data_IF_441238348915
#
_entry.id   IF_441238348915
#
_cell.length_a   1.000
_cell.length_b   1.000
_cell.length_c   1.000
_cell.angle_alpha   90.00
_cell.angle_beta   90.00
_cell.angle_gamma   90.00
#
_symmetry.space_group_name_H-M   'P 1'
#
loop_
_entity.id
_entity.type
_entity.pdbx_description
1 polymer ?
#
# COMPACT_ATOMS: atom_id res chain seq x y z
N UNK A 1 -84.28 48.84 23.64
CA UNK A 1 -84.24 47.60 23.88
C UNK A 1 -83.96 47.37 22.36
N UNK A 2 -83.02 45.88 22.21
CA UNK A 2 -82.10 45.55 20.97
C UNK A 2 -80.24 46.19 21.01
N UNK A 3 -79.40 45.94 20.92
CA UNK A 3 -79.05 44.18 21.02
C UNK A 3 -78.02 44.39 19.71
N UNK A 4 -77.18 45.01 19.87
CA UNK A 4 -75.75 44.62 18.46
C UNK A 4 -75.13 43.30 18.88
N UNK A 5 -74.85 42.30 18.25
CA UNK A 5 -74.54 40.74 18.34
C UNK A 5 -73.32 41.37 17.65
N UNK A 6 -72.36 41.28 18.09
CA UNK A 6 -71.17 41.20 17.85
C UNK A 6 -70.68 39.14 17.29
N UNK A 7 -70.55 39.46 15.90
CA UNK A 7 -70.49 38.44 15.17
C UNK A 7 -69.17 38.62 14.59
N UNK A 8 -67.48 38.60 15.45
CA UNK A 8 -66.72 38.58 14.51
C UNK A 8 -65.58 37.90 15.11
N UNK A 9 -65.52 37.05 15.78
CA UNK A 9 -64.69 36.04 16.68
C UNK A 9 -64.33 34.74 15.98
N UNK A 10 -64.99 33.77 14.92
CA UNK A 10 -64.53 32.34 14.40
C UNK A 10 -64.29 32.61 13.37
N UNK A 11 -64.19 33.49 12.67
CA UNK A 11 -63.57 33.59 11.27
C UNK A 11 -62.01 34.00 10.83
N UNK A 12 -62.06 34.93 12.09
CA UNK A 12 -60.09 35.01 12.46
C UNK A 12 -59.15 34.02 12.71
N UNK A 13 -60.31 33.15 13.99
CA UNK A 13 -59.25 32.10 14.39
C UNK A 13 -58.92 31.03 13.51
N UNK A 14 -60.06 30.64 12.47
CA UNK A 14 -60.13 29.76 11.42
C UNK A 14 -59.18 30.15 10.01
N UNK A 15 -58.88 31.13 9.58
CA UNK A 15 -58.36 31.96 8.93
C UNK A 15 -56.30 31.91 9.64
N UNK A 16 -56.56 32.69 10.53
CA UNK A 16 -55.24 32.58 11.05
C UNK A 16 -54.33 30.88 11.24
N UNK A 17 -55.33 29.66 11.68
CA UNK A 17 -55.15 28.28 11.67
C UNK A 17 -54.07 27.87 9.71
N UNK A 18 -55.42 28.55 9.30
CA UNK A 18 -54.73 27.41 7.70
C UNK A 18 -53.66 28.81 7.43
N UNK A 19 -53.13 30.04 7.58
CA UNK A 19 -51.99 30.69 7.70
C UNK A 19 -50.87 30.13 8.04
N UNK A 20 -50.56 29.84 9.39
CA UNK A 20 -50.12 29.09 10.11
C UNK A 20 -49.51 27.56 9.44
N UNK A 21 -50.76 26.78 9.04
CA UNK A 21 -50.35 25.50 8.63
C UNK A 21 -49.28 25.56 7.15
N UNK A 22 -50.12 27.04 6.45
CA UNK A 22 -49.48 26.73 5.38
C UNK A 22 -47.80 26.95 5.29
N UNK A 23 -47.62 28.40 6.29
CA UNK A 23 -46.24 28.74 7.09
C UNK A 23 -45.42 27.00 7.41
N UNK A 24 -45.80 26.72 8.46
CA UNK A 24 -45.75 25.37 8.98
C UNK A 24 -44.80 24.70 8.00
N UNK A 25 -46.15 23.98 6.67
CA UNK A 25 -45.35 23.15 5.62
C UNK A 25 -44.11 23.68 4.82
N UNK A 26 -44.44 25.04 4.42
CA UNK A 26 -42.72 25.57 3.88
C UNK A 26 -41.84 26.00 4.82
N UNK A 27 -41.76 25.71 6.10
CA UNK A 27 -40.63 25.36 7.35
C UNK A 27 -40.42 24.46 6.98
N UNK A 28 -41.74 23.24 6.67
CA UNK A 28 -40.55 21.91 6.59
C UNK A 28 -40.48 21.99 5.63
N UNK A 29 -40.83 22.00 4.40
CA UNK A 29 -40.88 21.48 2.92
C UNK A 29 -39.10 22.17 2.76
N UNK A 30 -38.78 23.67 3.32
CA UNK A 30 -37.38 24.65 3.35
C UNK A 30 -36.42 23.53 3.81
N UNK A 31 -36.79 23.11 4.87
CA UNK A 31 -35.79 22.39 5.74
C UNK A 31 -35.33 20.63 5.48
N UNK A 32 -36.47 20.13 4.69
CA UNK A 32 -36.16 19.20 3.39
C UNK A 32 -35.33 19.17 2.56
N UNK A 33 -35.60 20.89 1.76
CA UNK A 33 -35.23 20.56 1.20
C UNK A 33 -33.12 20.93 1.33
N UNK A 34 -33.07 21.84 2.30
CA UNK A 34 -32.07 22.22 2.63
C UNK A 34 -31.36 20.69 3.07
N UNK A 35 -31.96 19.96 3.69
CA UNK A 35 -31.25 18.28 4.25
C UNK A 35 -31.13 17.55 2.79
N UNK A 36 -31.88 17.86 1.89
CA UNK A 36 -31.38 16.81 0.72
C UNK A 36 -30.32 17.53 0.03
N UNK A 37 -30.34 19.08 -0.13
CA UNK A 37 -28.79 19.74 -0.25
C UNK A 37 -27.31 19.02 0.35
N UNK A 38 -27.72 18.78 2.15
CA UNK A 38 -26.45 18.33 2.67
C UNK A 38 -26.21 16.97 2.60
N UNK A 39 -27.19 16.24 2.06
CA UNK A 39 -27.01 14.91 1.44
C UNK A 39 -26.46 14.59 0.48
N UNK A 40 -26.23 15.45 -0.45
CA UNK A 40 -25.07 15.56 -1.58
C UNK A 40 -23.71 15.99 -1.90
N UNK A 41 -23.43 15.95 -0.28
CA UNK A 41 -21.90 16.64 -0.04
C UNK A 41 -21.48 15.29 0.78
N UNK A 42 -22.16 13.89 0.43
CA UNK A 42 -20.84 12.21 0.77
C UNK A 42 -19.27 12.76 0.28
N UNK A 43 -18.76 12.80 0.96
CA UNK A 43 -17.16 12.58 0.33
C UNK A 43 -16.77 11.39 -0.68
N UNK A 44 -17.05 11.79 -2.14
CA UNK A 44 -16.46 10.45 -2.66
C UNK A 44 -14.47 10.75 -2.64
N UNK A 45 -14.00 11.57 -2.10
CA UNK A 45 -13.18 12.85 -1.92
C UNK A 45 -12.19 11.91 -1.96
N UNK A 46 -12.03 10.62 -0.39
CA UNK A 46 -11.38 10.05 0.21
C UNK A 46 -11.13 9.02 -0.27
N UNK A 47 -12.09 7.84 -0.66
CA UNK A 47 -11.73 7.05 -1.32
C UNK A 47 -10.62 7.17 -3.04
N UNK A 48 -11.22 7.85 -3.93
CA UNK A 48 -10.62 9.10 -4.62
C UNK A 48 -9.05 8.92 -4.52
N UNK A 49 -9.02 10.09 -3.87
CA UNK A 49 -7.26 10.51 -3.60
C UNK A 49 -6.44 9.36 -2.91
N UNK A 50 -7.20 8.75 -2.10
CA UNK A 50 -6.17 6.77 -1.57
C UNK A 50 -6.60 6.28 -2.76
N UNK A 51 -6.94 6.05 -3.41
CA UNK A 51 -6.69 5.42 -4.74
C UNK A 51 -5.52 6.61 -5.95
N UNK A 52 -5.76 7.15 -5.86
CA UNK A 52 -4.40 8.48 -6.57
C UNK A 52 -3.43 8.16 -6.10
N UNK A 53 -3.43 7.92 -4.25
CA UNK A 53 -1.91 7.98 -4.16
C UNK A 53 -1.17 6.15 -4.09
N UNK A 54 -2.30 5.26 -3.89
CA UNK A 54 -1.94 3.96 -3.83
C UNK A 54 -1.76 3.95 -5.66
N UNK A 55 -2.10 4.64 -6.25
CA UNK A 55 -1.44 4.28 -8.07
C UNK A 55 -0.27 5.07 -7.99
N UNK A 56 0.02 6.16 -7.79
CA UNK A 56 1.54 6.79 -7.61
C UNK A 56 2.53 5.97 -6.73
N UNK A 57 2.21 5.42 -5.94
CA UNK A 57 3.13 4.19 -5.08
C UNK A 57 3.02 3.16 -5.91
N UNK A 58 2.57 2.79 -6.41
CA UNK A 58 2.24 1.46 -7.24
C UNK A 58 3.37 1.77 -9.02
N UNK A 59 3.20 3.01 -8.70
CA UNK A 59 4.04 3.43 -10.39
C UNK A 59 5.47 3.49 -9.90
N UNK A 60 5.59 4.02 -8.86
CA UNK A 60 7.43 4.02 -9.05
C UNK A 60 7.69 3.14 -7.62
N UNK A 61 6.98 2.27 -7.65
CA UNK A 61 7.58 0.83 -7.31
C UNK A 61 7.61 -0.37 -8.05
N UNK A 62 7.00 -0.24 -8.86
CA UNK A 62 7.13 -0.71 -10.40
C UNK A 62 8.29 0.00 -11.48
N UNK A 63 8.91 1.24 -11.11
CA UNK A 63 9.33 1.91 -11.88
C UNK A 63 11.05 1.38 -11.14
N UNK A 64 11.09 1.48 -10.07
CA UNK A 64 12.32 1.08 -9.36
C UNK A 64 12.47 -0.20 -9.31
N UNK A 65 11.45 -1.28 -9.55
CA UNK A 65 11.85 -2.56 -10.33
C UNK A 65 12.26 -2.42 -11.49
N UNK A 66 11.67 -2.11 -12.49
CA UNK A 66 12.08 -1.85 -13.65
C UNK A 66 13.11 -1.40 -14.15
N UNK A 67 13.35 -0.40 -13.63
CA UNK A 67 15.27 0.24 -13.36
C UNK A 67 16.08 -0.74 -12.69
N UNK A 68 16.06 -1.36 -12.16
CA UNK A 68 16.81 -2.50 -11.27
C UNK A 68 16.78 -3.31 -12.35
N UNK A 69 15.43 -4.12 -13.19
CA UNK A 69 15.64 -5.06 -14.43
C UNK A 69 16.85 -4.80 -15.29
N UNK A 70 16.88 -2.85 -15.57
CA UNK A 70 16.97 -2.88 -16.71
C UNK A 70 18.57 -2.74 -16.22
N UNK A 71 19.21 -2.26 -15.10
CA UNK A 71 20.42 -2.12 -14.93
C UNK A 71 21.21 -3.54 -14.29
N UNK A 72 20.30 -5.19 -14.11
CA UNK A 72 20.86 -6.16 -13.69
C UNK A 72 20.82 -6.48 -12.31
N UNK A 73 20.53 -4.96 -11.20
CA UNK A 73 20.34 -4.82 -9.84
C UNK A 73 20.00 -5.43 -9.27
N UNK A 74 19.43 -5.84 -9.99
CA UNK A 74 17.96 -7.10 -8.65
C UNK A 74 18.18 -8.56 -8.47
N UNK A 75 18.78 -9.19 -9.37
CA UNK A 75 19.37 -10.36 -9.54
C UNK A 75 20.60 -10.53 -8.21
N UNK A 76 21.70 -9.62 -8.65
CA UNK A 76 22.46 -9.46 -7.47
C UNK A 76 22.15 -9.16 -5.81
N UNK A 77 20.61 -8.09 -5.91
CA UNK A 77 20.10 -7.51 -4.34
C UNK A 77 19.81 -9.41 -4.15
N UNK A 78 19.01 -10.19 -4.89
CA UNK A 78 18.24 -11.43 -4.47
C UNK A 78 19.12 -12.08 -3.66
N UNK A 79 20.19 -12.29 -4.45
CA UNK A 79 21.57 -13.43 -4.36
C UNK A 79 22.69 -12.96 -3.32
N UNK A 80 22.43 -11.07 -2.59
CA UNK A 80 22.88 -10.68 -1.90
C UNK A 80 23.08 -11.74 -0.17
N UNK A 81 23.36 -12.91 -0.22
CA UNK A 81 23.08 -13.38 1.08
C UNK A 81 24.25 -14.27 1.62
N UNK A 82 24.63 -13.77 3.05
CA UNK A 82 25.36 -14.82 3.90
C UNK A 82 25.26 -16.33 3.98
N UNK A 83 25.54 -17.49 3.55
CA UNK A 83 25.54 -18.82 4.05
C UNK A 83 25.30 -18.96 5.27
N UNK A 84 26.65 -18.56 5.68
CA UNK A 84 27.35 -19.09 7.38
C UNK A 84 25.79 -18.37 8.12
N UNK A 85 25.99 -16.99 7.93
CA UNK A 85 25.09 -15.99 9.12
C UNK A 85 23.30 -16.27 8.88
N UNK A 86 23.00 -16.97 7.30
CA UNK A 86 21.98 -17.11 7.34
C UNK A 86 21.04 -15.91 6.99
N UNK A 87 21.67 -14.93 6.76
CA UNK A 87 20.73 -13.42 6.48
C UNK A 87 21.60 -12.50 5.62
N UNK A 88 20.52 -11.71 4.70
CA UNK A 88 21.40 -11.13 3.75
C UNK A 88 22.37 -10.35 4.21
N UNK A 89 23.54 -9.75 3.50
CA UNK A 89 24.83 -9.65 4.26
C UNK A 89 24.47 -7.94 4.38
N UNK A 90 25.27 -7.70 5.44
CA UNK A 90 24.73 -6.52 6.51
C UNK A 90 23.58 -6.32 6.83
N UNK A 91 22.64 -7.26 6.34
CA UNK A 91 21.12 -7.07 7.50
C UNK A 91 21.86 -7.42 8.99
N UNK A 92 20.51 -6.68 10.35
CA UNK A 92 20.83 -6.90 11.36
C UNK A 92 20.77 -8.40 12.34
N UNK A 93 20.70 -8.30 13.64
CA UNK A 93 20.75 -9.56 14.41
C UNK A 93 18.95 -10.32 13.63
N UNK A 94 18.08 -9.84 13.36
CA UNK A 94 16.99 -10.25 12.70
C UNK A 94 16.69 -10.82 11.09
N UNK A 95 18.11 -10.57 10.65
CA UNK A 95 17.86 -11.31 9.26
C UNK A 95 17.46 -10.93 8.13
N UNK A 96 17.02 -8.98 8.50
CA UNK A 96 16.33 -8.33 7.31
C UNK A 96 16.88 -6.79 7.55
N UNK A 97 16.81 -6.15 6.92
CA UNK A 97 17.06 -4.56 6.87
C UNK A 97 15.55 -3.60 7.17
N UNK A 98 15.81 -3.05 8.23
CA UNK A 98 15.00 -2.09 9.25
C UNK A 98 15.20 -0.60 9.02
N UNK A 99 16.45 0.01 8.64
CA UNK A 99 16.82 1.03 8.15
C UNK A 99 16.60 1.90 7.32
N UNK A 100 16.94 1.15 5.29
CA UNK A 100 16.76 1.35 4.80
C UNK A 100 16.87 -0.07 3.84
N UNK A 101 17.22 0.12 2.16
CA UNK A 101 17.11 -0.75 1.86
C UNK A 101 19.04 -1.36 1.59
N UNK A 102 18.89 -2.84 0.90
CA UNK A 102 20.49 -3.06 1.33
C UNK A 102 21.73 -2.24 1.15
N UNK A 103 22.66 -2.78 1.22
CA UNK A 103 23.84 -1.86 0.63
C UNK A 103 24.45 -2.00 -0.94
N UNK A 104 23.82 -2.41 -1.58
CA UNK A 104 23.62 -2.41 -2.76
C UNK A 104 22.66 -1.16 -3.26
N UNK A 105 23.24 -1.50 -5.10
CA UNK A 105 22.75 -0.58 -5.82
C UNK A 105 20.86 -0.80 -6.01
N UNK A 106 20.49 -1.99 -5.59
CA UNK A 106 18.92 -1.85 -5.77
C UNK A 106 18.55 -1.53 -4.30
N UNK A 107 19.19 -1.55 -3.10
CA UNK A 107 18.88 -0.63 -2.12
C UNK A 107 19.12 0.75 -2.13
N UNK A 108 20.29 1.32 -2.96
CA UNK A 108 20.32 2.39 -2.78
C UNK A 108 19.33 3.00 -3.68
N UNK A 109 18.81 2.43 -5.13
CA UNK A 109 17.72 3.19 -5.81
C UNK A 109 16.08 3.12 -4.87
N UNK A 110 15.94 1.98 -3.88
CA UNK A 110 14.29 2.21 -2.97
C UNK A 110 14.96 3.30 -1.94
N UNK A 111 16.25 3.57 -1.47
CA UNK A 111 16.41 4.31 -0.85
C UNK A 111 16.37 5.97 -1.15
N UNK A 112 16.85 6.30 -2.84
CA UNK A 112 16.67 7.63 -3.71
C UNK A 112 15.23 7.47 -3.57
N UNK A 113 14.46 6.68 -3.94
CA UNK A 113 13.21 6.56 -4.12
C UNK A 113 11.98 7.13 -2.93
N UNK A 114 12.48 6.32 -2.23
CA UNK A 114 11.49 6.37 -1.20
C UNK A 114 11.88 7.27 0.46
N UNK A 115 13.13 7.30 0.40
CA UNK A 115 13.62 7.95 1.49
C UNK A 115 14.57 6.49 2.61
N UNK A 116 15.11 6.57 3.75
CA UNK A 116 15.31 5.66 4.74
C UNK A 116 14.91 6.43 5.85
N UNK A 117 15.48 5.76 6.75
CA UNK A 117 15.31 5.84 8.39
C UNK A 117 16.43 7.19 8.70
N UNK A 118 17.23 7.36 7.87
CA UNK A 118 18.13 9.45 8.17
C UNK A 118 17.23 10.01 7.06
N UNK A 119 16.54 9.91 6.34
CA UNK A 119 15.68 10.73 5.92
C UNK A 119 14.70 11.59 6.46
N UNK A 120 14.86 13.07 6.64
CA UNK A 120 14.26 13.78 7.47
C UNK A 120 12.86 14.42 6.68
N UNK A 121 11.57 14.18 7.96
CA UNK A 121 10.03 14.25 6.95
C UNK A 121 9.82 12.79 6.41
N UNK A 122 10.25 11.93 6.29
CA UNK A 122 10.08 10.82 5.50
C UNK A 122 8.28 10.36 5.80
N UNK A 123 7.90 10.09 4.98
CA UNK A 123 6.20 9.74 4.93
C UNK A 123 6.07 8.32 4.09
N UNK A 124 7.39 8.05 3.80
CA UNK A 124 7.05 6.90 2.68
C UNK A 124 7.77 5.62 3.60
N UNK A 125 7.05 4.30 3.95
CA UNK A 125 7.75 2.93 4.32
C UNK A 125 7.49 1.89 3.12
N UNK A 126 8.39 1.45 2.85
CA UNK A 126 8.70 0.11 2.42
C UNK A 126 9.11 -1.53 2.54
N UNK A 127 8.49 -2.56 2.33
CA UNK A 127 9.19 -3.78 2.59
C UNK A 127 9.00 -4.30 1.09
N UNK A 128 10.39 -5.45 1.19
CA UNK A 128 11.03 -5.81 0.38
C UNK A 128 10.63 -7.14 0.43
N UNK A 129 10.22 -7.84 -0.42
CA UNK A 129 10.06 -9.78 0.17
C UNK A 129 10.37 -10.42 -1.13
N UNK A 130 10.88 -11.18 -1.23
CA UNK A 130 11.29 -12.63 -2.46
C UNK A 130 10.91 -13.88 -2.29
N UNK A 131 9.70 -13.69 -3.11
CA UNK A 131 8.80 -15.09 -2.80
C UNK A 131 9.44 -15.59 -3.90
N UNK A 132 9.62 -17.64 -3.30
CA UNK A 132 10.27 -18.53 -3.86
C UNK A 132 9.36 -20.00 -3.99
N UNK A 133 9.96 -20.73 -4.92
CA UNK A 133 9.24 -21.77 -5.09
C UNK A 133 10.17 -22.98 -4.31
N UNK A 134 8.85 -23.93 -3.43
CA UNK A 134 9.61 -25.28 -2.64
C UNK A 134 9.99 -26.06 -3.37
N UNK A 135 10.53 -27.27 -3.12
CA UNK A 135 10.51 -28.69 -3.57
C UNK A 135 9.11 -29.13 -4.05
N UNK A 136 8.67 -28.63 -3.04
CA UNK A 136 7.08 -29.55 -2.74
C UNK A 136 6.07 -28.73 -3.48
N UNK A 137 5.97 -27.90 -4.35
CA UNK A 137 5.07 -27.45 -5.09
C UNK A 137 4.63 -25.89 -4.76
N UNK A 138 5.04 -26.00 -3.34
CA UNK A 138 4.50 -24.42 -2.80
C UNK A 138 4.94 -23.56 -2.88
N UNK A 139 5.09 -22.23 -2.22
CA UNK A 139 5.70 -20.52 -2.15
C UNK A 139 6.18 -20.56 -0.91
N UNK A 140 7.41 -20.13 -0.54
CA UNK A 140 7.53 -19.15 0.55
C UNK A 140 8.03 -18.00 0.32
N UNK A 141 8.57 -17.22 1.53
CA UNK A 141 8.61 -15.82 1.15
C UNK A 141 9.93 -16.11 2.38
N UNK A 142 10.89 -14.91 1.69
CA UNK A 142 12.05 -14.56 2.73
C UNK A 142 12.10 -13.06 2.57
N UNK A 143 12.27 -12.36 3.72
CA UNK A 143 12.31 -11.00 3.68
C UNK A 143 13.27 -9.99 3.94
N UNK A 144 13.33 -9.41 2.81
CA UNK A 144 14.58 -8.78 2.22
C UNK A 144 14.95 -7.48 3.71
N UNK A 145 13.51 -6.53 3.45
CA UNK A 145 13.33 -4.95 4.12
C UNK A 145 12.02 -5.27 4.92
N UNK A 146 12.38 -4.88 6.07
CA UNK A 146 10.92 -4.65 6.93
C UNK A 146 10.95 -3.74 7.93
N UNK A 147 10.05 -2.25 7.43
CA UNK A 147 9.81 -1.32 8.02
C UNK A 147 8.92 -1.09 8.74
N UNK A 148 8.20 -2.48 8.69
CA UNK A 148 6.90 -2.04 9.39
C UNK A 148 6.01 -2.66 9.18
N UNK A 149 4.62 -2.63 9.75
CA UNK A 149 2.92 -3.29 9.04
C UNK A 149 2.54 -2.04 8.05
N UNK A 150 2.38 -2.37 6.95
CA UNK A 150 2.05 -1.83 5.67
C UNK A 150 0.17 -1.06 6.26
N UNK A 151 -0.16 -0.25 5.62
CA UNK A 151 -1.21 0.39 6.50
C UNK A 151 -2.72 -0.35 5.17
N UNK A 152 -3.59 0.01 5.53
CA UNK A 152 -5.10 0.07 4.63
C UNK A 152 -4.80 0.10 2.71
N UNK A 153 -4.01 1.54 2.85
CA UNK A 153 -3.81 2.08 1.36
C UNK A 153 -2.22 1.49 0.77
N UNK A 154 -1.86 0.89 1.73
CA UNK A 154 -0.44 -0.05 0.88
C UNK A 154 -0.47 -0.27 -0.14
N UNK A 155 0.66 0.36 -1.17
CA UNK A 155 0.61 -0.31 -2.64
C UNK A 155 1.36 -1.63 -2.51
N UNK A 156 1.24 -2.39 -3.86
CA UNK A 156 2.70 -3.01 -4.06
C UNK A 156 2.90 -3.31 -5.73
N UNK A 157 4.17 -3.43 -5.88
CA UNK A 157 4.53 -3.68 -7.16
C UNK A 157 5.44 -5.24 -7.06
N UNK A 158 5.73 -5.86 -8.51
CA UNK A 158 6.71 -7.18 -8.06
C UNK A 158 7.47 -7.43 -9.53
N UNK A 159 8.49 -8.23 -9.43
CA UNK A 159 9.17 -8.20 -11.09
C UNK A 159 9.77 -9.74 -10.11
N UNK A 160 9.97 -10.32 -11.28
CA UNK A 160 10.62 -11.54 -11.34
C UNK A 160 11.95 -12.13 -11.73
N UNK A 161 12.94 -12.31 -10.98
CA UNK A 161 13.98 -13.32 -11.60
C UNK A 161 14.36 -14.27 -11.62
N UNK A 162 14.79 -14.84 -12.42
CA UNK A 162 14.99 -16.51 -12.97
C UNK A 162 16.65 -16.67 -12.16
N UNK A 163 17.29 -17.20 -11.29
CA UNK A 163 18.18 -18.08 -10.52
C UNK A 163 18.33 -19.50 -11.86
N UNK A 164 19.40 -19.76 -12.15
CA UNK A 164 20.00 -20.74 -12.62
C UNK A 164 20.95 -21.36 -11.57
N UNK A 165 20.97 -22.67 -11.59
CA UNK A 165 22.10 -23.25 -10.43
C UNK A 165 23.66 -23.11 -9.73
N UNK A 166 24.46 -22.20 -11.17
CA UNK A 166 25.51 -21.83 -11.22
C UNK A 166 25.39 -20.09 -10.63
N UNK A 167 24.42 -19.40 -10.33
CA UNK A 167 24.17 -18.28 -10.37
C UNK A 167 24.93 -17.59 -9.17
N UNK A 168 26.10 -17.09 -9.48
CA UNK A 168 26.60 -16.79 -8.03
C UNK A 168 26.01 -15.84 -6.69
N UNK A 169 26.55 -16.04 -5.76
CA UNK A 169 26.12 -15.56 -4.50
C UNK A 169 27.06 -13.64 -4.75
N UNK A 170 26.39 -12.79 -4.59
CA UNK A 170 26.90 -11.50 -4.66
C UNK A 170 27.73 -10.76 -3.16
N UNK A 171 27.19 -11.82 -2.34
CA UNK A 171 27.79 -11.66 -1.19
C UNK A 171 28.87 -12.48 -0.59
N UNK A 172 28.68 -13.29 -1.11
CA UNK A 172 29.62 -14.18 -0.12
C UNK A 172 30.19 -15.17 -1.54
N UNK A 173 31.82 -16.48 -1.48
CA UNK A 173 32.26 -17.37 -2.76
C UNK A 173 30.91 -18.25 -2.46
N UNK A 174 31.09 -18.71 -3.64
CA UNK A 174 29.94 -20.25 -4.30
C UNK A 174 28.94 -19.73 -5.03
N UNK A 175 27.60 -20.58 -5.38
CA UNK A 175 26.52 -20.27 -6.18
C UNK A 175 25.89 -20.53 -5.05
N UNK A 176 24.00 -20.56 -5.64
CA UNK A 176 23.20 -20.90 -4.97
C UNK A 176 22.80 -22.34 -5.23
N UNK A 177 23.48 -23.02 -5.74
CA UNK A 177 23.27 -24.75 -5.79
C UNK A 177 24.21 -25.43 -4.60
N UNK A 178 25.48 -24.92 -4.59
CA UNK A 178 26.29 -25.07 -3.57
C UNK A 178 26.44 -24.47 -1.67
N UNK A 179 25.67 -23.61 -1.61
CA UNK A 179 25.77 -22.87 -0.77
C UNK A 179 24.53 -22.93 -0.13
N UNK A 180 25.14 -22.95 1.27
CA UNK A 180 23.40 -22.57 1.75
C UNK A 180 22.38 -21.25 2.08
N UNK A 181 21.89 -21.67 0.56
CA UNK A 181 20.60 -20.41 0.13
C UNK A 181 19.48 -20.48 1.22
N UNK A 182 18.46 -19.01 0.92
CA UNK A 182 17.61 -19.24 2.29
C UNK A 182 16.56 -19.90 0.67
N UNK A 183 16.18 -19.74 -0.07
CA UNK A 183 15.37 -20.53 -0.89
C UNK A 183 16.32 -21.84 -1.49
N UNK A 184 15.10 -23.38 -1.55
CA UNK A 184 15.57 -24.18 -2.10
C UNK A 184 15.58 -24.26 -3.45
N UNK A 185 16.14 -24.99 -4.04
CA UNK A 185 16.28 -25.63 -5.56
C UNK A 185 14.94 -26.39 -5.84
N UNK A 186 14.34 -25.59 -7.14
CA UNK A 186 12.95 -26.18 -7.03
C UNK A 186 12.72 -27.11 -8.47
N UNK A 187 13.81 -27.36 -8.77
CA UNK A 187 14.09 -27.89 -10.02
C UNK A 187 15.40 -28.99 -10.21
N UNK A 188 15.36 -29.64 -9.02
CA UNK A 188 17.12 -30.33 -8.60
C UNK A 188 17.65 -31.21 -9.80
N UNK A 189 16.77 -31.61 -10.66
CA UNK A 189 17.33 -32.25 -11.90
C UNK A 189 17.69 -31.49 -13.45
N UNK A 190 17.41 -30.48 -13.35
CA UNK A 190 17.43 -28.95 -13.88
C UNK A 190 18.63 -28.28 -13.74
N UNK A 191 19.06 -27.62 -15.44
CA UNK A 191 20.15 -26.22 -14.48
C UNK A 191 19.78 -25.30 -14.45
N UNK A 192 18.26 -24.77 -13.97
CA UNK A 192 17.54 -24.22 -13.15
C UNK A 192 17.33 -23.78 -12.16
N UNK A 193 17.62 -23.24 -11.29
CA UNK A 193 17.11 -22.80 -9.54
C UNK A 193 15.56 -23.27 -9.26
N UNK A 194 15.71 -21.59 -9.69
CA UNK A 194 14.01 -21.24 -9.44
C UNK A 194 13.98 -19.58 -9.54
N UNK A 195 12.69 -19.39 -9.86
CA UNK A 195 11.78 -18.32 -10.21
C UNK A 195 11.87 -17.68 -8.76
N UNK A 196 12.42 -16.34 -8.82
CA UNK A 196 12.14 -15.33 -7.72
C UNK A 196 11.19 -14.45 -7.84
N UNK A 197 10.24 -14.13 -7.14
CA UNK A 197 9.85 -12.86 -7.17
C UNK A 197 10.28 -12.03 -6.17
N UNK A 198 10.26 -11.16 -6.53
CA UNK A 198 10.92 -9.52 -5.67
C UNK A 198 9.54 -8.65 -5.81
N UNK A 199 9.04 -8.18 -4.48
CA UNK A 199 7.92 -7.66 -4.48
C UNK A 199 8.00 -6.76 -3.47
N UNK A 200 7.99 -5.41 -3.51
CA UNK A 200 7.81 -4.19 -3.26
C UNK A 200 6.11 -3.75 -2.63
N UNK A 201 6.80 -3.70 -1.52
CA UNK A 201 5.20 -3.04 -0.51
C UNK A 201 5.72 -1.62 -0.15
N UNK A 202 4.81 -0.59 -0.49
CA UNK A 202 4.85 0.71 -0.42
C UNK A 202 3.72 1.39 0.53
N UNK A 203 3.68 2.23 1.48
CA UNK A 203 2.64 2.91 2.01
C UNK A 203 3.15 4.01 3.03
N UNK A 204 2.19 4.99 3.13
CA UNK A 204 2.24 6.33 3.88
C UNK A 204 2.63 5.78 5.32
N UNK A 205 3.28 6.37 6.48
CA UNK A 205 3.45 6.12 7.46
C UNK A 205 2.61 7.32 8.26
#
# INVERSE_FOLDING_TARGET
MAGKFSLGGRTSRGQAHTLEAFTAALLVVSGVLFALQATAVTPLTASTSNQHIENQHRTAAAGVLSTAAENETLRPAVTFWNPTERKFVGAGSRGFFANGGPPNDFGAALNATFGNLATPGRRIAYNVVVRYRTSDDGTRTQTMVYMGSPSDNAASATRTVTLSDDTPLSGASGNVSSANFYAPDAAPNASFYNVMEVRIVVWQM
#
